data_IF_228016538250
#
_entry.id   IF_228016538250
#
_cell.length_a   1.000
_cell.length_b   1.000
_cell.length_c   1.000
_cell.angle_alpha   90.00
_cell.angle_beta   90.00
_cell.angle_gamma   90.00
#
_symmetry.space_group_name_H-M   'P 1'
#
loop_
_entity.id
_entity.type
_entity.pdbx_description
1 polymer ?
#
# COMPACT_ATOMS: atom_id res chain seq x y z
N UNK A 1 23.17 26.71 63.37
CA UNK A 1 22.56 25.25 62.55
C UNK A 1 22.38 25.68 61.09
N UNK A 2 23.21 25.43 60.45
CA UNK A 2 23.18 25.84 59.06
C UNK A 2 22.71 24.24 57.86
N UNK A 3 21.16 24.30 57.37
CA UNK A 3 21.14 22.82 56.18
C UNK A 3 22.05 23.02 55.32
N UNK A 4 22.23 22.00 54.69
CA UNK A 4 22.89 21.87 53.57
C UNK A 4 21.93 21.22 52.51
N UNK A 5 21.72 21.49 51.95
CA UNK A 5 20.40 20.81 50.69
C UNK A 5 21.61 20.08 49.77
N UNK A 6 21.54 18.87 49.53
CA UNK A 6 22.01 17.77 48.57
C UNK A 6 21.09 17.83 47.25
N UNK A 7 21.60 18.62 46.21
CA UNK A 7 20.49 18.08 44.69
C UNK A 7 21.04 16.63 44.41
N UNK A 8 20.05 15.61 44.93
CA UNK A 8 20.44 13.99 43.95
C UNK A 8 19.99 14.27 42.62
N UNK A 9 20.87 13.81 41.50
CA UNK A 9 20.90 13.84 40.62
C UNK A 9 20.36 12.36 39.67
N UNK A 10 18.72 13.59 39.02
CA UNK A 10 18.23 12.58 38.09
C UNK A 10 18.76 12.19 36.69
N UNK A 11 19.08 10.73 36.82
CA UNK A 11 19.76 9.99 35.83
C UNK A 11 17.88 9.84 35.27
N UNK A 12 18.50 11.00 33.36
CA UNK A 12 17.70 10.52 32.61
C UNK A 12 18.62 9.10 31.36
N UNK A 13 17.86 8.13 31.97
CA UNK A 13 18.05 6.94 30.89
C UNK A 13 17.42 7.09 29.55
N UNK A 14 18.56 7.90 28.58
CA UNK A 14 18.16 7.71 26.93
C UNK A 14 18.43 6.21 26.76
N UNK A 15 16.39 5.76 26.68
CA UNK A 15 16.35 4.72 25.69
C UNK A 15 16.54 5.16 24.40
N UNK A 16 17.89 4.46 23.96
CA UNK A 16 18.18 4.23 22.37
C UNK A 16 16.54 3.32 22.15
N UNK A 17 16.12 3.78 21.45
CA UNK A 17 14.58 3.20 20.45
C UNK A 17 15.76 2.12 19.51
N UNK A 18 15.86 0.97 19.85
CA UNK A 18 16.18 0.44 18.26
C UNK A 18 14.93 0.29 17.41
N UNK A 19 15.42 0.83 16.34
CA UNK A 19 14.01 0.98 15.27
C UNK A 19 14.55 -0.54 14.87
N UNK A 20 13.80 -1.20 14.74
CA UNK A 20 13.54 -2.49 14.06
C UNK A 20 13.61 -2.35 12.51
N UNK A 21 14.83 -3.45 12.25
CA UNK A 21 14.36 -3.31 10.75
C UNK A 21 12.71 -3.42 10.08
N UNK A 22 12.88 -2.20 9.17
CA UNK A 22 11.25 -2.36 8.49
C UNK A 22 11.14 -3.99 8.31
N UNK A 23 10.38 -3.76 8.20
CA UNK A 23 10.22 -5.43 7.44
C UNK A 23 9.98 -4.96 5.98
N UNK A 24 10.45 -6.23 4.78
CA UNK A 24 10.10 -5.65 3.65
C UNK A 24 8.76 -6.30 3.57
N UNK A 25 7.86 -5.30 3.88
CA UNK A 25 5.98 -5.40 4.27
C UNK A 25 5.41 -5.94 2.48
N UNK A 26 6.13 -6.01 1.38
CA UNK A 26 5.65 -6.25 -0.11
C UNK A 26 6.35 -8.15 -0.43
N UNK A 27 7.45 -8.18 0.62
CA UNK A 27 7.70 -10.25 0.24
C UNK A 27 6.71 -10.85 0.23
N UNK A 28 6.61 -11.42 -1.16
CA UNK A 28 6.15 -12.62 -1.62
C UNK A 28 4.81 -11.77 -2.78
N UNK A 29 4.43 -10.76 -2.30
CA UNK A 29 3.26 -10.28 -3.40
C UNK A 29 3.86 -9.48 -4.25
N UNK A 30 4.60 -9.82 -5.32
CA UNK A 30 5.04 -9.35 -6.65
C UNK A 30 4.52 -11.02 -7.53
N UNK A 31 3.92 -11.05 -8.39
CA UNK A 31 3.26 -11.81 -9.31
C UNK A 31 2.09 -11.24 -10.41
N UNK A 32 1.93 -11.86 -10.72
CA UNK A 32 0.06 -11.42 -11.92
C UNK A 32 -0.85 -11.43 -11.04
N UNK A 33 -1.81 -10.47 -11.66
CA UNK A 33 -3.00 -10.33 -10.79
C UNK A 33 -4.27 -9.87 -11.68
N UNK A 34 -5.14 -10.33 -12.04
CA UNK A 34 -6.51 -10.12 -12.74
C UNK A 34 -7.03 -8.44 -11.59
N UNK A 35 -7.30 -7.00 -12.37
CA UNK A 35 -7.68 -6.64 -11.34
C UNK A 35 -9.44 -6.27 -12.37
N UNK A 36 -9.71 -6.17 -11.32
CA UNK A 36 -11.59 -6.49 -11.78
C UNK A 36 -12.42 -5.37 -11.04
N UNK A 37 -13.74 -5.31 -11.38
CA UNK A 37 -14.87 -4.65 -11.01
C UNK A 37 -15.63 -5.52 -10.65
N UNK A 38 -16.24 -5.12 -9.40
CA UNK A 38 -16.93 -6.11 -8.72
C UNK A 38 -18.62 -5.85 -8.99
N UNK A 39 -19.01 -6.45 -10.13
CA UNK A 39 -20.54 -6.15 -10.82
C UNK A 39 -20.56 -7.59 -11.89
N UNK A 40 -21.38 -7.76 -12.09
CA UNK A 40 -21.74 -9.09 -13.10
C UNK A 40 -21.26 -8.19 -14.69
N UNK A 41 -20.17 -8.63 -15.59
CA UNK A 41 -20.14 -8.09 -16.77
C UNK A 41 -18.97 -6.84 -16.36
N UNK A 42 -18.39 -7.47 -15.13
CA UNK A 42 -17.50 -5.95 -15.14
C UNK A 42 -16.35 -6.22 -16.04
N UNK A 43 -15.34 -4.99 -16.24
CA UNK A 43 -13.92 -5.53 -16.37
C UNK A 43 -12.66 -6.09 -15.98
N UNK A 44 -12.17 -6.86 -16.36
CA UNK A 44 -10.79 -7.42 -15.98
C UNK A 44 -9.45 -7.33 -16.91
N UNK A 45 -9.02 -6.31 -16.28
CA UNK A 45 -7.26 -6.33 -16.61
C UNK A 45 -6.38 -7.10 -16.09
N UNK A 46 -5.53 -7.43 -16.79
CA UNK A 46 -4.47 -7.99 -16.14
C UNK A 46 -3.07 -6.53 -15.22
N UNK A 47 -2.69 -7.11 -14.53
CA UNK A 47 -1.44 -6.46 -13.43
C UNK A 47 -0.40 -7.19 -13.49
N UNK A 48 1.02 -6.95 -13.42
CA UNK A 48 1.99 -7.51 -12.67
C UNK A 48 2.60 -6.74 -12.11
N UNK A 49 2.50 -6.98 -10.65
CA UNK A 49 3.17 -6.11 -9.21
C UNK A 49 4.88 -7.07 -9.39
N UNK A 50 6.15 -6.10 -9.29
CA UNK A 50 6.97 -6.45 -10.14
C UNK A 50 7.87 -6.35 -8.43
N UNK A 51 8.67 -6.63 -8.18
CA UNK A 51 10.01 -6.56 -7.26
C UNK A 51 10.82 -4.95 -7.32
N UNK A 52 10.94 -5.00 -8.74
CA UNK A 52 11.90 -3.64 -9.45
C UNK A 52 11.87 -2.28 -8.46
N UNK A 53 12.44 -2.04 -7.93
CA UNK A 53 12.16 -0.54 -6.82
C UNK A 53 12.30 0.26 -8.10
N UNK A 54 11.11 1.18 -8.17
CA UNK A 54 10.58 2.50 -8.71
C UNK A 54 10.18 3.94 -7.56
N UNK A 55 10.09 4.84 -8.04
CA UNK A 55 9.86 6.49 -7.20
C UNK A 55 7.96 6.19 -6.82
N UNK A 56 8.10 5.96 -5.62
CA UNK A 56 6.37 5.62 -5.10
C UNK A 56 6.32 3.91 -4.30
N UNK A 57 7.34 2.94 -4.73
CA UNK A 57 7.64 1.64 -4.02
C UNK A 57 8.08 0.38 -4.96
N UNK A 58 7.46 -0.30 -5.46
CA UNK A 58 7.92 -1.17 -6.39
C UNK A 58 6.96 -1.34 -7.92
N UNK A 59 7.51 -1.53 -8.65
CA UNK A 59 6.92 -0.97 -10.33
C UNK A 59 5.68 -2.12 -10.37
N UNK A 60 4.44 -1.62 -11.05
CA UNK A 60 3.14 -1.90 -11.39
C UNK A 60 3.20 -1.70 -12.80
N UNK A 61 2.99 -2.91 -13.47
CA UNK A 61 2.78 -3.10 -15.28
C UNK A 61 1.72 -3.67 -15.24
N UNK A 62 0.66 -3.19 -16.15
CA UNK A 62 -0.43 -3.13 -17.07
C UNK A 62 -0.70 -3.02 -18.00
N UNK A 63 -2.00 -3.43 -18.36
CA UNK A 63 -2.91 -2.83 -19.98
C UNK A 63 -3.21 -1.06 -19.86
N UNK A 64 -2.22 -0.76 -20.18
CA UNK A 64 -2.86 0.96 -19.66
C UNK A 64 -4.45 1.21 -20.14
N UNK A 65 -4.63 0.60 -21.41
CA UNK A 65 -5.99 0.94 -21.99
C UNK A 65 -7.10 0.55 -21.70
N UNK A 66 -6.69 -0.98 -20.96
CA UNK A 66 -7.68 -1.83 -20.23
C UNK A 66 -8.33 -0.58 -18.63
N UNK A 67 -7.49 -0.38 -18.35
CA UNK A 67 -7.22 0.04 -16.58
C UNK A 67 -7.41 1.37 -16.89
N UNK A 68 -7.55 2.52 -17.78
CA UNK A 68 -7.90 3.40 -18.03
C UNK A 68 -9.09 3.49 -17.82
N UNK A 69 -9.87 2.06 -18.04
CA UNK A 69 -11.90 2.30 -18.23
C UNK A 69 -11.81 2.09 -17.20
N UNK A 70 -11.06 1.45 -15.41
CA UNK A 70 -11.82 1.20 -14.45
C UNK A 70 -11.75 2.72 -13.26
N UNK A 71 -11.77 3.82 -14.81
CA UNK A 71 -12.02 5.09 -13.26
C UNK A 71 -11.14 5.17 -12.34
N UNK A 72 -9.67 4.91 -12.57
CA UNK A 72 -8.68 5.58 -11.75
C UNK A 72 -8.38 6.85 -12.34
N UNK A 73 -8.00 7.53 -11.40
CA UNK A 73 -7.70 9.35 -11.29
C UNK A 73 -5.81 9.14 -12.01
N UNK A 74 -6.03 8.17 -13.01
CA UNK A 74 -4.28 8.06 -13.43
C UNK A 74 -3.99 6.46 -13.55
N UNK A 75 -2.37 6.66 -14.17
CA UNK A 75 -2.13 5.59 -14.63
C UNK A 75 -0.90 4.71 -13.62
N UNK A 76 -1.61 3.67 -13.40
CA UNK A 76 -0.52 2.48 -12.46
C UNK A 76 0.94 2.96 -12.59
N UNK A 77 1.73 3.04 -11.57
CA UNK A 77 3.14 2.79 -12.18
C UNK A 77 3.50 2.18 -10.90
N UNK A 78 3.21 2.63 -9.72
CA UNK A 78 3.90 1.90 -8.52
C UNK A 78 3.28 1.48 -7.22
N UNK A 79 3.72 0.03 -6.96
CA UNK A 79 2.46 -0.73 -5.56
C UNK A 79 3.82 -0.60 -4.39
N UNK A 80 3.00 -0.48 -3.12
CA UNK A 80 3.50 -0.77 -2.18
C UNK A 80 2.53 -1.01 -0.88
N UNK A 81 3.23 -1.39 0.42
CA UNK A 81 2.13 -2.12 1.72
C UNK A 81 2.14 -0.60 2.23
N UNK A 82 1.34 -0.51 2.22
CA UNK A 82 1.13 0.98 3.86
C UNK A 82 1.53 0.72 5.31
N UNK A 83 1.67 1.47 6.05
CA UNK A 83 1.69 0.97 7.79
C UNK A 83 0.50 0.20 8.32
N UNK A 84 -0.63 0.25 7.50
CA UNK A 84 -2.03 -0.62 8.52
C UNK A 84 -2.52 -1.85 7.20
N UNK A 85 -1.16 -1.99 6.56
CA UNK A 85 -1.22 -3.34 5.59
C UNK A 85 -1.72 -3.39 4.07
N UNK A 86 -2.25 -2.13 4.12
CA UNK A 86 -3.35 -2.05 2.58
C UNK A 86 -2.38 -2.50 1.77
N UNK A 87 -2.86 -3.04 0.62
CA UNK A 87 -2.15 -2.29 -1.04
C UNK A 87 -2.44 -1.29 -1.54
N UNK A 88 -1.73 -0.33 -1.99
CA UNK A 88 -1.50 0.56 -2.96
C UNK A 88 -1.25 0.44 -4.32
N UNK A 89 -1.79 1.04 -5.25
CA UNK A 89 -1.25 1.49 -6.46
C UNK A 89 -1.13 3.07 -6.45
N UNK A 90 -0.27 3.51 -7.28
CA UNK A 90 -0.01 4.91 -7.36
C UNK A 90 0.20 5.43 -8.68
N UNK A 91 0.51 6.73 -9.18
CA UNK A 91 1.16 6.91 -10.14
C UNK A 91 2.04 7.31 -10.02
N UNK A 92 3.15 7.81 -11.12
CA UNK A 92 4.60 8.05 -11.15
C UNK A 92 4.72 9.40 -10.73
N UNK A 93 3.47 10.32 -9.65
CA UNK A 93 3.76 11.41 -9.09
C UNK A 93 3.42 11.16 -7.96
N UNK A 94 3.55 10.01 -7.63
CA UNK A 94 3.33 9.24 -6.16
C UNK A 94 1.51 9.54 -5.58
N UNK A 95 1.12 10.11 -6.21
CA UNK A 95 -0.65 10.51 -6.15
C UNK A 95 -1.11 8.76 -5.50
N UNK A 96 -1.81 8.13 -4.77
CA UNK A 96 -2.75 7.36 -4.53
C UNK A 96 -4.42 7.13 -5.61
N UNK A 97 -3.75 6.33 -6.41
CA UNK A 97 -4.77 5.91 -7.12
C UNK A 97 -6.15 5.04 -6.73
N UNK A 98 -5.60 3.94 -5.58
CA UNK A 98 -6.22 3.08 -4.87
C UNK A 98 -5.97 2.50 -3.40
N UNK A 99 -6.26 2.35 -3.12
CA UNK A 99 -5.98 1.62 -1.70
C UNK A 99 -6.96 0.41 -1.78
N UNK A 100 -6.79 -1.08 -1.23
CA UNK A 100 -7.19 -2.31 -1.33
C UNK A 100 -6.89 -2.92 0.33
N UNK A 101 -7.99 -3.77 0.55
CA UNK A 101 -7.81 -4.07 1.99
C UNK A 101 -7.66 -5.66 1.91
N UNK A 102 -6.66 -6.26 2.47
CA UNK A 102 -6.62 -7.59 2.47
C UNK A 102 -7.73 -8.50 2.78
N UNK A 103 -8.32 -9.62 2.20
CA UNK A 103 -9.57 -10.18 2.08
C UNK A 103 -9.16 -11.35 2.79
N UNK A 104 -10.01 -12.50 3.75
CA UNK A 104 -9.42 -13.76 4.10
C UNK A 104 -9.42 -14.75 3.35
N UNK A 105 -9.67 -14.30 1.81
CA UNK A 105 -9.53 -15.42 0.53
C UNK A 105 -8.19 -15.35 -0.05
N UNK A 106 -7.25 -14.12 -0.10
CA UNK A 106 -6.10 -13.50 -0.67
C UNK A 106 -6.35 -12.75 -1.74
N UNK A 107 -7.49 -12.16 -1.90
CA UNK A 107 -7.63 -11.21 -2.73
C UNK A 107 -7.61 -9.62 -1.69
N UNK A 108 -7.30 -9.37 -2.75
CA UNK A 108 -7.73 -7.80 -1.89
C UNK A 108 -8.12 -6.44 -2.32
N UNK A 109 -9.34 -5.84 -2.16
CA UNK A 109 -10.74 -5.24 -2.16
C UNK A 109 -10.59 -3.64 -1.79
N UNK A 110 -11.22 -2.70 -2.66
CA UNK A 110 -11.20 -1.71 -2.76
C UNK A 110 -12.43 -1.25 -3.03
N UNK A 111 -12.97 -0.38 -1.83
CA UNK A 111 -14.40 0.10 -1.78
C UNK A 111 -14.34 1.49 -2.50
N UNK A 112 -14.88 1.66 -3.48
CA UNK A 112 -15.05 2.64 -3.86
C UNK A 112 -16.36 3.58 -4.32
N UNK A 113 -17.78 2.83 -3.95
CA UNK A 113 -18.73 3.60 -4.23
C UNK A 113 -18.92 5.39 -3.13
N UNK A 114 -18.49 5.36 -2.74
CA UNK A 114 -18.63 6.81 -2.24
C UNK A 114 -18.09 7.43 -3.24
N UNK A 115 -17.48 7.62 -3.79
CA UNK A 115 -16.97 8.01 -5.10
C UNK A 115 -17.59 7.99 -6.28
N UNK A 116 -18.54 7.03 -6.52
CA UNK A 116 -19.69 6.70 -7.69
C UNK A 116 -19.27 5.88 -8.36
N UNK A 117 -17.82 5.28 -8.05
CA UNK A 117 -17.42 4.22 -8.91
C UNK A 117 -17.01 2.50 -8.38
N UNK A 118 -17.41 1.57 -9.55
CA UNK A 118 -17.42 0.54 -8.66
C UNK A 118 -16.16 -0.24 -7.99
N UNK A 119 -16.53 -1.00 -7.13
CA UNK A 119 -15.76 -1.41 -6.00
C UNK A 119 -14.77 -2.17 -7.00
N UNK A 120 -13.59 -1.84 -6.42
CA UNK A 120 -12.46 -3.18 -7.36
C UNK A 120 -11.53 -4.18 -6.84
N UNK A 121 -11.55 -5.61 -7.06
CA UNK A 121 -10.79 -6.19 -6.76
C UNK A 121 -9.21 -6.33 -7.64
N UNK A 122 -8.45 -7.23 -6.81
CA UNK A 122 -7.03 -7.26 -6.90
C UNK A 122 -7.02 -9.13 -6.61
N UNK A 123 -7.25 -9.93 -7.64
CA UNK A 123 -7.22 -11.37 -7.33
C UNK A 123 -5.69 -12.16 -7.71
N UNK A 124 -4.52 -12.71 -7.05
CA UNK A 124 -3.67 -13.35 -7.59
C UNK A 124 -4.04 -14.38 -8.80
N UNK A 125 -3.39 -14.53 -9.56
CA UNK A 125 -3.75 -15.24 -11.07
C UNK A 125 -2.93 -16.60 -10.96
#
# INVERSE_FOLDING_TARGET
MKALLTPMLLCAAMGAAHAAPAQDQTAGLAGEYDLWEDFEGGRVCALTLTDEPTIGGDAAEGDEACIAQLGLDGDIFAWFTAEDGQLVLADAMRHVLVRFNLTGEGDYYAIRAEAGLENLVLSPR
#
